data_IF_054695844293
#
_entry.id   IF_054695844293
#
_cell.length_a   1.000
_cell.length_b   1.000
_cell.length_c   1.000
_cell.angle_alpha   90.00
_cell.angle_beta   90.00
_cell.angle_gamma   90.00
#
_symmetry.space_group_name_H-M   'P 1'
#
loop_
_entity.id
_entity.type
_entity.pdbx_description
1 polymer ?
#
# COMPACT_ATOMS: atom_id res chain seq x y z
N UNK A 1 -16.46 -6.16 5.85
CA UNK A 1 -15.63 -5.71 4.92
C UNK A 1 -14.13 -5.84 5.56
N UNK A 2 -13.56 -7.01 5.17
CA UNK A 2 -12.29 -7.27 6.21
C UNK A 2 -11.17 -6.13 5.94
N UNK A 3 -11.67 -5.18 6.53
CA UNK A 3 -10.32 -3.67 6.41
C UNK A 3 -9.35 -3.98 7.14
N UNK A 4 -9.33 -4.60 8.50
CA UNK A 4 -7.87 -4.87 9.16
C UNK A 4 -6.69 -5.57 8.15
N UNK A 5 -7.70 -6.62 7.74
CA UNK A 5 -6.89 -7.74 7.09
C UNK A 5 -5.83 -6.66 5.63
N UNK A 6 -6.90 -6.04 5.49
CA UNK A 6 -6.41 -5.16 4.16
C UNK A 6 -5.25 -4.34 4.15
N UNK A 7 -5.21 -3.73 5.23
CA UNK A 7 -4.50 -2.53 6.18
C UNK A 7 -3.41 -3.70 6.37
N UNK A 8 -3.37 -4.59 6.69
CA UNK A 8 -2.04 -5.52 6.76
C UNK A 8 -1.37 -5.65 5.95
N UNK A 9 -1.68 -6.34 4.79
CA UNK A 9 -1.35 -7.02 3.59
C UNK A 9 -0.79 -6.08 3.10
N UNK A 10 -1.89 -4.18 2.59
CA UNK A 10 -1.10 -3.39 2.18
C UNK A 10 0.42 -2.88 2.80
N UNK A 11 0.43 -2.95 4.13
CA UNK A 11 1.46 -2.36 4.67
C UNK A 11 2.73 -2.83 4.64
N UNK A 12 2.50 -4.52 4.47
CA UNK A 12 3.74 -5.22 4.39
C UNK A 12 4.37 -5.44 3.04
N UNK A 13 3.62 -5.83 1.95
CA UNK A 13 3.11 -5.50 0.66
C UNK A 13 4.63 -5.31 0.01
N UNK A 14 4.97 -4.14 0.00
CA UNK A 14 6.01 -3.07 -0.49
C UNK A 14 7.24 -4.16 -0.01
N UNK A 15 7.83 -3.85 1.30
CA UNK A 15 8.35 -4.14 2.22
C UNK A 15 8.83 -5.74 1.79
N UNK A 16 8.06 -6.39 1.87
CA UNK A 16 7.76 -7.64 1.49
C UNK A 16 8.70 -8.06 0.16
N UNK A 17 8.18 -7.49 -0.80
CA UNK A 17 8.49 -7.54 -2.60
C UNK A 17 9.97 -6.98 -2.45
N UNK A 18 10.24 -6.15 -1.73
CA UNK A 18 11.48 -5.30 -1.69
C UNK A 18 12.95 -6.01 -1.22
N UNK A 19 12.15 -6.78 0.37
CA UNK A 19 13.20 -7.40 0.47
C UNK A 19 13.65 -8.48 -0.13
N UNK A 20 13.52 -8.49 -1.47
CA UNK A 20 14.34 -9.33 -2.35
C UNK A 20 15.15 -8.51 -3.46
N UNK A 21 15.03 -7.01 -3.20
CA UNK A 21 15.78 -6.12 -4.52
C UNK A 21 17.19 -6.53 -3.62
N UNK A 22 18.30 -6.76 -5.28
CA UNK A 22 19.55 -7.08 -5.01
C UNK A 22 19.94 -5.94 -4.23
N UNK A 23 20.07 -4.69 -4.01
CA UNK A 23 20.51 -3.81 -3.34
C UNK A 23 20.21 -3.90 -1.66
N UNK A 24 18.83 -4.53 -1.87
CA UNK A 24 18.53 -4.17 -0.32
C UNK A 24 18.87 -6.01 0.40
N UNK A 25 18.42 -6.41 -0.06
CA UNK A 25 18.93 -7.59 0.52
C UNK A 25 18.37 -8.37 1.86
N UNK A 26 17.30 -7.91 1.95
CA UNK A 26 16.40 -7.69 3.70
C UNK A 26 16.10 -9.52 3.84
N UNK A 27 15.87 -10.17 2.86
CA UNK A 27 15.55 -11.23 2.90
C UNK A 27 16.97 -11.96 3.65
N UNK A 28 17.83 -12.01 3.55
CA UNK A 28 19.00 -12.22 4.22
C UNK A 28 19.28 -12.04 5.38
N UNK A 29 18.58 -11.05 6.15
CA UNK A 29 18.22 -10.26 7.66
C UNK A 29 17.39 -10.92 8.76
N UNK A 30 16.35 -12.00 7.58
CA UNK A 30 15.32 -12.25 8.07
C UNK A 30 15.88 -13.58 9.73
N UNK A 31 16.40 -14.34 9.53
CA UNK A 31 17.29 -14.46 10.95
C UNK A 31 17.32 -13.69 11.91
N UNK A 32 17.52 -12.67 11.72
CA UNK A 32 17.82 -11.68 12.88
C UNK A 32 16.38 -10.55 12.87
N UNK A 33 15.72 -10.23 11.85
CA UNK A 33 14.53 -9.69 11.84
C UNK A 33 13.13 -10.39 12.41
N UNK A 34 13.03 -11.67 12.25
CA UNK A 34 11.58 -12.50 12.49
C UNK A 34 12.01 -12.83 14.05
N UNK A 35 13.36 -13.36 14.55
CA UNK A 35 13.48 -13.16 16.10
C UNK A 35 13.38 -12.14 17.08
N UNK A 36 13.88 -10.56 16.17
CA UNK A 36 13.30 -9.24 16.46
C UNK A 36 11.79 -8.81 17.11
N UNK A 37 11.32 -9.11 15.86
CA UNK A 37 10.02 -9.28 16.19
C UNK A 37 9.24 -10.15 16.61
N UNK A 38 9.56 -11.38 16.88
CA UNK A 38 8.81 -12.53 17.66
C UNK A 38 9.62 -11.41 19.86
N UNK A 39 10.28 -11.69 19.50
CA UNK A 39 10.87 -11.13 20.49
C UNK A 39 9.87 -9.61 21.06
N UNK A 40 9.69 -8.56 20.37
CA UNK A 40 9.08 -7.48 20.64
C UNK A 40 7.28 -8.35 20.97
N UNK A 41 6.74 -8.68 20.44
CA UNK A 41 5.50 -9.61 20.59
C UNK A 41 5.19 -10.00 22.11
N UNK A 42 6.13 -10.62 22.51
CA UNK A 42 6.19 -11.43 23.69
C UNK A 42 6.23 -10.32 24.94
N UNK A 43 6.50 -8.64 24.59
CA UNK A 43 6.12 -7.26 25.35
C UNK A 43 4.24 -6.97 24.80
N UNK A 44 4.47 -7.00 23.60
CA UNK A 44 2.95 -6.47 23.41
C UNK A 44 1.69 -7.06 23.00
N UNK A 45 2.00 -8.32 22.70
CA UNK A 45 0.73 -9.10 22.34
C UNK A 45 -0.03 -9.70 23.64
N UNK A 46 0.77 -9.54 24.75
CA UNK A 46 -0.21 -9.85 26.47
C UNK A 46 -0.48 -8.81 26.82
N UNK A 47 0.52 -7.30 26.59
CA UNK A 47 -0.39 -6.00 26.66
C UNK A 47 -1.68 -6.04 26.51
N UNK A 48 -1.82 -6.67 24.83
CA UNK A 48 -3.10 -6.35 24.26
C UNK A 48 -4.16 -7.13 24.64
N UNK A 49 -3.70 -7.95 24.33
CA UNK A 49 -4.61 -9.07 24.90
C UNK A 49 -5.38 -8.98 26.62
N UNK A 50 -4.17 -7.99 27.38
CA UNK A 50 -4.72 -7.42 28.79
C UNK A 50 -5.91 -6.97 28.83
N UNK A 51 -5.41 -5.59 27.81
CA UNK A 51 -5.93 -3.98 27.44
C UNK A 51 -7.64 -4.28 27.14
N UNK A 52 -7.89 -5.35 25.61
CA UNK A 52 -8.59 -5.92 25.23
C UNK A 52 -9.84 -6.23 26.01
N UNK A 53 -9.06 -7.28 27.11
CA UNK A 53 -9.74 -8.13 28.28
C UNK A 53 -10.33 -7.40 29.07
N UNK A 54 -10.01 -5.33 29.37
CA UNK A 54 -10.35 -4.55 30.04
C UNK A 54 -11.01 -3.66 29.76
N UNK A 55 -11.57 -3.73 28.32
CA UNK A 55 -12.24 -3.01 27.36
C UNK A 55 -11.27 -1.37 27.24
N UNK A 56 -10.22 -1.25 27.31
CA UNK A 56 -9.18 -0.32 27.50
C UNK A 56 -9.39 0.20 25.59
N UNK A 57 -9.32 -0.46 24.51
CA UNK A 57 -9.63 -0.57 23.46
C UNK A 57 -10.24 -2.34 23.27
N UNK A 58 -10.61 -2.36 22.05
CA UNK A 58 -11.76 -3.23 21.61
C UNK A 58 -11.68 -3.35 19.50
N UNK A 59 -12.26 -4.02 19.10
CA UNK A 59 -12.16 -4.30 17.64
C UNK A 59 -13.69 -4.27 17.25
N UNK A 60 -13.89 -4.10 16.02
CA UNK A 60 -15.27 -3.85 15.79
C UNK A 60 -15.29 -5.20 14.46
N UNK A 61 -15.81 -6.10 15.40
CA UNK A 61 -16.44 -7.08 14.15
C UNK A 61 -16.93 -7.05 12.37
N UNK A 62 -17.25 -5.96 12.20
CA UNK A 62 -17.29 -5.72 11.04
C UNK A 62 -16.42 -5.17 9.62
N UNK A 63 -15.49 -5.40 10.62
CA UNK A 63 -13.31 -5.36 10.19
C UNK A 63 -13.06 -6.17 10.00
N UNK A 64 -13.13 -7.37 10.49
CA UNK A 64 -12.64 -8.45 10.91
C UNK A 64 -13.11 -9.80 10.27
N UNK A 65 -12.18 -11.01 10.02
CA UNK A 65 -12.32 -12.23 9.58
C UNK A 65 -13.79 -13.30 10.48
N UNK A 66 -13.46 -12.59 11.75
CA UNK A 66 -14.03 -12.96 12.48
C UNK A 66 -13.39 -14.58 13.38
N UNK A 67 -11.69 -14.92 12.71
CA UNK A 67 -10.94 -15.69 13.61
C UNK A 67 -10.60 -15.16 14.66
N UNK A 68 -10.74 -15.34 16.20
CA UNK A 68 -9.95 -14.67 17.26
C UNK A 68 -9.11 -15.68 17.69
N UNK A 69 -7.78 -15.31 18.05
CA UNK A 69 -7.23 -16.23 19.11
C UNK A 69 -6.38 -15.69 20.15
N UNK A 70 -6.88 -16.24 21.25
CA UNK A 70 -6.65 -15.61 22.64
C UNK A 70 -7.54 -14.68 23.28
N UNK A 71 -8.44 -14.21 22.83
CA UNK A 71 -9.13 -13.09 22.47
C UNK A 71 -8.99 -11.40 21.71
N UNK A 72 -7.68 -11.92 20.71
CA UNK A 72 -7.35 -10.85 19.85
C UNK A 72 -8.05 -11.09 17.96
N UNK A 73 -8.44 -10.19 17.33
CA UNK A 73 -8.60 -11.10 16.21
C UNK A 73 -7.45 -11.59 15.51
N UNK A 74 -7.18 -12.48 14.37
CA UNK A 74 -6.25 -12.85 13.83
C UNK A 74 -4.69 -11.50 13.08
N UNK A 75 -5.88 -10.64 12.54
CA UNK A 75 -5.51 -9.32 11.69
C UNK A 75 -4.74 -8.92 13.28
N UNK A 76 -4.77 -8.53 14.60
CA UNK A 76 -3.76 -7.99 15.35
C UNK A 76 -2.89 -8.52 15.34
N UNK A 77 -2.80 -10.41 15.38
CA UNK A 77 -1.34 -10.76 15.50
C UNK A 77 -0.61 -10.38 14.13
N UNK A 78 -1.39 -10.02 13.07
CA UNK A 78 -0.83 -9.71 11.70
C UNK A 78 -0.52 -8.57 11.96
N UNK A 79 -0.87 -7.94 12.55
CA UNK A 79 -0.37 -5.97 12.60
C UNK A 79 1.28 -6.35 13.62
N UNK A 80 0.96 -7.00 14.45
CA UNK A 80 2.14 -7.17 14.76
C UNK A 80 3.16 -7.99 14.66
N UNK A 81 3.22 -8.50 13.02
CA UNK A 81 4.09 -9.06 12.36
C UNK A 81 4.43 -8.02 11.35
N UNK A 82 3.37 -7.47 10.32
CA UNK A 82 3.29 -6.52 9.48
C UNK A 82 4.37 -5.19 9.49
N UNK A 83 3.60 -4.96 10.41
CA UNK A 83 3.94 -3.28 10.57
C UNK A 83 5.71 -3.30 11.48
N UNK A 84 6.10 -4.19 12.35
CA UNK A 84 7.31 -4.10 12.50
C UNK A 84 8.33 -4.40 11.64
N UNK A 85 7.88 -5.73 10.73
CA UNK A 85 8.39 -6.06 9.57
C UNK A 85 8.79 -4.83 8.56
N UNK A 86 7.71 -4.31 8.46
CA UNK A 86 7.99 -2.66 7.44
C UNK A 86 8.84 -1.83 7.67
N UNK A 87 8.60 -1.13 9.51
CA UNK A 87 9.44 -0.31 10.10
C UNK A 87 11.10 -1.09 10.27
N UNK A 88 11.17 -2.26 9.85
CA UNK A 88 12.43 -2.98 10.11
C UNK A 88 12.96 -3.05 8.82
N UNK A 89 12.34 -3.10 7.90
CA UNK A 89 12.67 -3.19 6.46
C UNK A 89 13.02 -1.47 5.94
N UNK A 90 12.41 -0.53 6.61
CA UNK A 90 12.83 0.78 6.25
C UNK A 90 13.96 1.19 6.93
N UNK A 91 14.02 0.76 8.49
CA UNK A 91 15.54 0.86 8.82
C UNK A 91 16.78 0.70 8.66
N UNK A 92 16.45 -0.74 7.91
CA UNK A 92 17.99 -1.59 7.01
C UNK A 92 17.97 -0.81 5.79
N UNK A 93 16.68 -0.56 5.47
CA UNK A 93 17.14 0.37 3.45
C UNK A 93 18.13 1.87 4.17
N UNK A 94 17.36 2.33 5.31
CA UNK A 94 18.15 3.85 5.46
C UNK A 94 19.53 3.23 6.13
N UNK A 95 20.11 2.15 6.73
CA UNK A 95 21.40 1.54 6.93
C UNK A 95 22.09 1.10 5.82
N UNK A 96 21.44 0.24 4.98
CA UNK A 96 21.84 0.01 3.87
C UNK A 96 22.30 1.27 2.43
N UNK A 97 21.68 2.49 2.65
CA UNK A 97 21.83 3.47 1.89
C UNK A 97 22.50 4.41 2.53
N UNK A 98 23.21 3.86 3.44
CA UNK A 98 24.15 5.27 4.47
C UNK A 98 23.14 6.21 4.75
N UNK A 99 21.54 6.29 4.81
CA UNK A 99 20.87 8.14 5.21
C UNK A 99 21.89 8.47 6.28
N UNK A 100 21.77 9.52 6.47
CA UNK A 100 22.23 10.53 7.96
C UNK A 100 20.96 10.22 8.61
N UNK A 101 21.53 9.58 9.82
CA UNK A 101 21.26 9.82 11.16
C UNK A 101 20.99 10.76 11.86
N UNK A 102 20.78 11.28 13.10
CA UNK A 102 20.67 12.52 13.81
C UNK A 102 21.94 12.46 14.11
N UNK A 103 22.48 13.59 14.00
CA UNK A 103 24.32 13.76 14.84
C UNK A 103 24.04 13.56 16.36
N UNK A 104 25.32 12.51 16.70
CA UNK A 104 25.54 11.95 17.68
C UNK A 104 25.09 12.06 19.35
N UNK A 105 25.45 13.88 19.09
CA UNK A 105 24.92 14.87 20.38
C UNK A 105 22.85 14.72 20.36
N UNK A 106 23.03 15.62 19.21
CA UNK A 106 21.79 15.58 18.74
C UNK A 106 20.41 14.04 19.34
N UNK A 107 20.91 13.28 18.64
CA UNK A 107 20.53 12.00 19.05
C UNK A 107 20.10 12.01 20.67
N UNK A 108 21.44 12.04 21.31
CA UNK A 108 21.27 11.58 22.70
C UNK A 108 20.40 12.44 23.72
N UNK A 109 20.30 14.27 23.31
CA UNK A 109 19.24 15.11 23.48
C UNK A 109 18.47 14.96 23.39
N UNK A 110 17.90 14.36 22.31
CA UNK A 110 16.55 14.12 21.84
C UNK A 110 15.99 12.99 22.99
N UNK A 111 16.75 11.48 22.92
CA UNK A 111 16.39 10.70 24.09
C UNK A 111 16.13 11.15 25.66
N UNK A 112 17.20 12.23 25.75
CA UNK A 112 16.92 13.15 27.36
C UNK A 112 16.02 13.35 27.54
N UNK A 113 15.37 14.07 26.26
CA UNK A 113 13.91 15.63 26.05
C UNK A 113 12.97 14.06 26.38
N UNK A 114 12.88 13.51 25.35
CA UNK A 114 12.11 12.35 25.59
C UNK A 114 11.43 11.50 26.80
N UNK A 115 12.78 11.29 27.01
CA UNK A 115 12.83 10.68 28.32
C UNK A 115 11.63 11.25 29.90
N UNK A 116 12.38 12.59 29.60
CA UNK A 116 11.85 13.58 30.71
C UNK A 116 10.29 13.61 30.51
N UNK A 117 10.03 13.78 28.98
CA UNK A 117 8.42 14.16 29.09
C UNK A 117 7.61 12.56 29.04
N UNK A 118 8.35 11.80 28.76
CA UNK A 118 7.52 10.25 29.11
C UNK A 118 7.62 10.18 30.61
N UNK A 119 8.66 10.76 31.22
CA UNK A 119 8.05 10.14 32.85
C UNK A 119 7.34 11.17 33.50
N UNK A 120 7.11 12.74 33.21
CA UNK A 120 6.36 13.59 33.51
C UNK A 120 5.10 12.97 33.16
N UNK A 121 4.77 12.49 31.93
CA UNK A 121 3.22 12.01 31.07
C UNK A 121 2.61 11.18 32.28
N UNK A 122 3.93 9.90 32.29
CA UNK A 122 3.56 8.74 32.87
C UNK A 122 2.90 9.24 34.20
N UNK A 123 3.48 9.83 35.12
CA UNK A 123 2.84 10.33 36.25
C UNK A 123 1.76 11.41 36.01
N UNK A 124 1.68 12.43 35.85
CA UNK A 124 0.57 13.33 35.08
C UNK A 124 -0.94 12.69 34.82
N UNK A 125 -0.89 11.19 33.92
CA UNK A 125 -1.85 10.49 33.91
C UNK A 125 -1.90 9.53 34.05
N UNK A 126 -1.07 8.75 35.65
CA UNK A 126 -1.13 7.68 36.50
C UNK A 126 -2.37 7.19 36.50
N UNK A 127 -3.41 7.41 36.36
CA UNK A 127 -4.72 7.10 36.45
C UNK A 127 -5.66 6.78 35.14
N UNK A 128 -5.12 6.46 33.84
CA UNK A 128 -5.20 6.18 32.71
C UNK A 128 -4.60 5.32 32.09
N UNK A 129 -5.33 3.86 32.14
CA UNK A 129 -4.99 2.21 31.66
C UNK A 129 -3.68 2.75 30.53
N UNK A 130 -4.12 3.14 30.03
CA UNK A 130 -3.23 3.26 28.84
C UNK A 130 -2.18 3.95 28.27
N UNK A 131 -2.53 5.79 28.70
CA UNK A 131 -1.71 6.82 28.75
C UNK A 131 -0.43 6.35 29.58
N UNK A 132 -0.54 5.70 30.83
CA UNK A 132 0.74 5.49 32.04
C UNK A 132 1.82 4.79 31.73
N UNK A 133 1.07 3.73 31.37
CA UNK A 133 1.57 2.03 31.01
C UNK A 133 2.05 2.60 29.51
N UNK A 134 1.89 3.53 28.95
CA UNK A 134 2.70 3.79 27.41
C UNK A 134 4.03 4.38 28.03
N UNK A 135 3.44 5.42 28.02
CA UNK A 135 4.75 6.08 28.79
C UNK A 135 5.77 6.01 30.16
N UNK A 136 5.37 5.48 30.99
CA UNK A 136 6.31 4.53 31.77
C UNK A 136 7.54 3.38 31.30
N UNK A 137 6.42 2.30 30.64
CA UNK A 137 7.62 1.50 29.63
C UNK A 137 8.40 2.55 28.76
N UNK A 138 8.25 3.35 27.90
CA UNK A 138 8.51 4.73 26.42
C UNK A 138 9.71 4.85 27.62
N UNK A 139 9.58 5.53 28.52
CA UNK A 139 11.07 6.14 29.72
C UNK A 139 11.78 5.31 30.26
N UNK A 140 11.18 3.95 30.74
CA UNK A 140 11.98 2.91 31.17
C UNK A 140 12.76 2.38 29.90
N UNK A 141 12.80 1.83 28.65
CA UNK A 141 13.47 1.91 27.53
C UNK A 141 14.16 3.20 27.37
N UNK A 142 13.89 4.24 27.13
CA UNK A 142 14.57 5.41 26.85
C UNK A 142 15.66 5.94 27.65
N UNK A 143 15.51 5.08 29.23
CA UNK A 143 16.53 5.75 30.25
C UNK A 143 17.51 3.98 29.69
N UNK A 144 17.58 2.87 29.58
CA UNK A 144 18.24 2.01 28.88
C UNK A 144 18.96 2.43 27.89
N UNK A 145 18.59 3.34 26.72
CA UNK A 145 19.19 3.67 25.70
C UNK A 145 20.22 4.65 26.08
N UNK A 146 20.06 5.58 27.50
CA UNK A 146 21.12 6.18 27.92
C UNK A 146 22.01 5.60 28.72
N UNK A 147 22.16 4.54 29.64
CA UNK A 147 22.99 3.70 30.60
C UNK A 147 23.59 2.96 29.35
N UNK A 148 23.00 2.40 28.18
CA UNK A 148 24.00 1.82 26.96
C UNK A 148 23.97 2.62 25.75
N UNK A 149 24.41 3.99 25.74
CA UNK A 149 24.17 4.41 24.66
C UNK A 149 25.08 4.37 23.30
N UNK A 150 24.38 4.28 22.06
CA UNK A 150 25.20 3.65 20.79
C UNK A 150 24.83 4.80 19.73
N UNK A 151 24.95 6.07 19.72
CA UNK A 151 24.69 7.12 19.14
C UNK A 151 23.98 7.28 17.91
N UNK A 152 25.44 6.70 17.43
CA UNK A 152 24.81 6.82 15.44
C UNK A 152 23.43 5.67 15.26
N UNK A 153 23.13 4.48 15.89
CA UNK A 153 22.47 3.57 15.96
C UNK A 153 20.91 4.37 16.46
N UNK A 154 20.73 5.26 17.39
CA UNK A 154 19.73 6.10 18.12
C UNK A 154 19.20 7.13 17.04
N UNK A 155 20.15 7.73 16.43
CA UNK A 155 20.03 8.78 15.43
C UNK A 155 19.76 8.15 13.97
N UNK A 156 20.13 7.21 13.61
CA UNK A 156 19.45 6.20 12.49
C UNK A 156 18.16 6.11 13.07
N UNK A 157 17.40 5.51 14.11
CA UNK A 157 16.37 5.34 14.77
C UNK A 157 15.75 6.36 14.67
N UNK A 158 15.32 7.13 15.37
CA UNK A 158 14.85 8.86 15.72
C UNK A 158 14.26 9.04 14.14
N UNK A 159 15.42 8.86 13.38
CA UNK A 159 15.12 9.62 11.87
C UNK A 159 13.86 9.17 11.13
N UNK A 160 14.52 7.29 11.23
CA UNK A 160 13.65 6.28 10.63
C UNK A 160 12.55 6.35 11.40
N UNK A 161 12.29 6.74 12.69
CA UNK A 161 10.61 6.70 12.97
C UNK A 161 10.36 8.27 12.80
N UNK A 162 10.73 8.88 12.46
CA UNK A 162 10.44 10.55 12.10
C UNK A 162 9.80 10.53 10.49
N UNK A 163 10.52 9.93 9.90
CA UNK A 163 10.01 9.44 8.18
C UNK A 163 8.65 8.30 8.15
N UNK A 164 8.41 7.43 9.36
CA UNK A 164 7.65 6.07 9.58
C UNK A 164 6.16 6.73 10.01
N UNK A 165 6.53 8.49 10.59
CA UNK A 165 5.03 8.43 10.91
C UNK A 165 4.35 9.10 9.97
N UNK A 166 5.00 9.45 8.20
CA UNK A 166 3.80 9.15 7.29
C UNK A 166 3.09 8.26 7.38
N UNK A 167 3.88 6.65 6.96
CA UNK A 167 2.85 5.56 6.89
C UNK A 167 1.90 5.29 8.01
N UNK A 168 2.48 5.56 9.26
CA UNK A 168 2.06 5.69 10.57
C UNK A 168 0.60 5.78 10.24
N UNK A 169 0.22 7.73 10.20
CA UNK A 169 -1.21 8.47 10.26
C UNK A 169 -1.86 8.21 9.06
N UNK A 170 -1.37 6.85 7.82
CA UNK A 170 -2.21 6.33 6.89
C UNK A 170 -2.60 5.28 7.48
N UNK A 171 -1.96 4.49 8.30
CA UNK A 171 -2.42 2.81 8.62
C UNK A 171 -3.43 3.25 9.74
N UNK A 172 -2.72 4.01 10.96
CA UNK A 172 -3.43 3.98 12.31
C UNK A 172 -4.65 4.83 12.35
N UNK A 173 -4.17 6.17 10.65
CA UNK A 173 -5.43 6.88 10.61
C UNK A 173 -6.84 5.87 10.30
N UNK A 174 -7.16 5.03 8.90
CA UNK A 174 -7.62 4.27 8.29
C UNK A 174 -8.14 2.98 9.89
N UNK A 175 -7.22 2.64 10.72
CA UNK A 175 -7.52 1.47 11.41
C UNK A 175 -8.59 1.95 12.88
N UNK A 176 -8.57 3.54 12.93
CA UNK A 176 -9.21 4.33 13.75
C UNK A 176 -10.57 5.01 13.60
N UNK A 177 -10.30 5.09 12.05
CA UNK A 177 -12.10 5.66 11.95
C UNK A 177 -11.68 6.53 10.89
N UNK A 178 -10.66 6.67 9.74
CA UNK A 178 -10.34 7.43 9.09
C UNK A 178 -11.17 7.10 7.56
N UNK A 179 -12.00 7.82 6.94
CA UNK A 179 -13.21 7.47 5.83
C UNK A 179 -13.68 6.19 5.98
N UNK A 180 -14.00 5.60 7.50
CA UNK A 180 -14.88 4.78 8.07
C UNK A 180 -16.35 4.98 8.56
N UNK A 181 -16.92 4.78 8.34
CA UNK A 181 -18.42 5.00 9.40
C UNK A 181 -18.45 4.53 10.73
N UNK A 182 -17.69 3.09 11.08
CA UNK A 182 -17.13 2.98 12.08
C UNK A 182 -15.73 2.53 12.63
N UNK A 183 -14.89 2.52 13.54
CA UNK A 183 -13.51 2.56 13.35
C UNK A 183 -13.33 0.95 13.80
N UNK A 184 -11.94 0.33 13.22
CA UNK A 184 -11.71 -1.13 13.15
C UNK A 184 -11.47 -1.20 14.76
N UNK A 185 -10.81 -0.38 15.00
CA UNK A 185 -9.93 -0.06 16.71
C UNK A 185 -10.56 1.02 17.67
N UNK A 186 -11.49 1.04 18.65
CA UNK A 186 -11.64 1.62 19.17
C UNK A 186 -11.37 1.95 20.59
N UNK A 187 -11.38 2.74 21.13
CA UNK A 187 -10.55 2.95 22.12
C UNK A 187 -11.55 3.59 23.47
N UNK A 188 -11.60 3.39 24.33
CA UNK A 188 -12.43 3.87 26.07
C UNK A 188 -12.21 5.04 26.01
N UNK A 189 -12.40 6.33 25.89
CA UNK A 189 -12.04 7.93 26.38
C UNK A 189 -12.15 8.30 28.12
N UNK A 190 -11.95 7.02 28.50
CA UNK A 190 -11.47 7.47 30.29
C UNK A 190 -10.09 6.70 29.83
N UNK A 191 -9.58 6.04 29.64
CA UNK A 191 -8.53 5.18 29.43
C UNK A 191 -7.18 5.87 28.40
N UNK A 192 -7.69 6.52 28.00
CA UNK A 192 -6.68 7.38 27.29
C UNK A 192 -6.46 8.90 27.81
N UNK A 193 -5.87 9.86 27.33
CA UNK A 193 -5.46 11.10 27.19
C UNK A 193 -6.53 12.14 27.29
N UNK A 194 -7.08 11.52 25.78
CA UNK A 194 -8.34 12.25 25.05
C UNK A 194 -8.07 12.95 24.34
N UNK A 195 -6.87 13.67 23.57
CA UNK A 195 -6.46 14.00 22.32
C UNK A 195 -5.95 13.33 21.88
N UNK A 196 -6.65 13.80 20.26
CA UNK A 196 -6.06 12.60 19.26
C UNK A 196 -5.40 13.93 17.54
N UNK A 197 -4.74 13.00 16.69
CA UNK A 197 -3.98 13.36 15.61
C UNK A 197 -5.05 13.44 14.84
N UNK A 198 -5.79 13.65 14.45
CA UNK A 198 -7.38 12.98 13.90
C UNK A 198 -8.17 12.66 14.71
N UNK A 199 -8.26 10.91 13.90
CA UNK A 199 -8.64 10.16 14.93
C UNK A 199 -7.75 9.32 15.63
N UNK A 200 -6.89 9.20 15.48
CA UNK A 200 -5.64 8.70 16.28
C UNK A 200 -5.26 9.16 17.77
N UNK A 201 -5.25 7.87 18.95
CA UNK A 201 -4.70 9.04 20.24
C UNK A 201 -3.77 9.29 19.75
N UNK A 202 -2.94 10.37 20.78
CA UNK A 202 -1.75 10.84 20.51
C UNK A 202 -0.79 10.03 20.82
N UNK A 203 -1.03 8.82 22.36
CA UNK A 203 -0.09 8.01 22.89
C UNK A 203 0.46 6.77 21.42
N UNK A 204 -0.44 6.57 20.50
CA UNK A 204 -0.45 5.66 19.79
C UNK A 204 1.39 5.99 19.07
N UNK A 205 1.11 7.18 18.86
CA UNK A 205 2.76 8.19 18.51
C UNK A 205 4.01 7.12 19.15
N UNK A 206 3.42 7.79 20.60
CA UNK A 206 4.65 7.03 21.35
C UNK A 206 5.22 5.29 21.81
N UNK A 207 3.61 4.97 21.65
CA UNK A 207 3.34 3.23 21.79
C UNK A 207 4.22 2.80 20.63
N UNK A 208 4.00 3.21 19.26
CA UNK A 208 4.49 2.91 18.07
C UNK A 208 6.23 2.98 17.92
N UNK A 209 6.34 4.53 18.81
CA UNK A 209 7.80 4.63 19.15
C UNK A 209 8.22 3.58 20.07
N UNK A 210 7.98 3.46 20.92
CA UNK A 210 8.51 2.43 21.76
C UNK A 210 8.53 1.04 21.08
N UNK A 211 7.70 0.34 20.55
CA UNK A 211 7.59 -1.41 19.58
C UNK A 211 8.76 -0.65 18.45
N UNK A 212 8.58 0.40 18.19
CA UNK A 212 10.06 0.32 16.81
C UNK A 212 10.96 0.33 17.44
N UNK A 213 11.53 1.24 18.56
CA UNK A 213 13.05 0.79 18.90
C UNK A 213 13.15 -0.46 19.79
N UNK A 214 12.17 -0.93 20.19
CA UNK A 214 12.46 -2.29 21.17
C UNK A 214 13.40 -3.51 19.88
N UNK A 215 12.26 -3.28 18.98
CA UNK A 215 12.04 -4.24 17.34
C UNK A 215 13.79 -3.99 16.92
N UNK A 216 14.38 -2.89 16.64
CA UNK A 216 15.34 -1.93 16.39
C UNK A 216 16.47 -2.50 17.03
N UNK A 217 16.37 -2.55 18.98
CA UNK A 217 17.31 -2.72 19.70
C UNK A 217 17.33 -4.21 19.66
N UNK A 218 16.64 -5.36 19.09
CA UNK A 218 16.84 -6.59 19.04
C UNK A 218 16.90 -6.86 18.18
N UNK A 219 16.50 -6.33 16.47
CA UNK A 219 17.40 -6.53 15.45
C UNK A 219 19.22 -6.59 15.14
N UNK A 220 19.33 -5.27 16.45
CA UNK A 220 20.49 -4.83 16.54
C UNK A 220 21.46 -5.73 17.27
N UNK A 221 20.70 -6.62 18.12
CA UNK A 221 21.72 -7.60 19.86
C UNK A 221 22.28 -8.40 18.58
N UNK A 222 21.57 -8.65 17.94
CA UNK A 222 22.63 -10.25 17.30
C UNK A 222 23.50 -10.06 16.43
N UNK A 223 24.53 -10.76 16.74
CA UNK A 223 25.93 -10.83 16.06
C UNK A 223 25.87 -10.15 14.60
N UNK A 224 26.27 -9.92 14.32
CA UNK A 224 26.69 -9.69 12.40
C UNK A 224 27.77 -10.49 12.10
N UNK A 225 27.68 -11.33 10.68
CA UNK A 225 28.55 -11.46 10.06
C UNK A 225 28.86 -10.71 8.80
N UNK A 226 30.29 -9.90 8.41
CA UNK A 226 30.43 -8.91 7.32
C UNK A 226 30.59 -9.31 6.37
N UNK A 227 29.27 -8.57 5.35
CA UNK A 227 29.60 -8.80 3.90
C UNK A 227 30.35 -6.92 3.96
N UNK A 228 31.81 -7.46 3.90
CA UNK A 228 32.44 -6.15 3.47
C UNK A 228 32.52 -5.98 2.03
N UNK A 229 32.65 -4.62 1.56
CA UNK A 229 32.39 -4.51 -0.29
C UNK A 229 31.75 -3.50 -0.95
N UNK A 230 31.97 -2.37 -1.00
CA UNK A 230 32.53 -1.35 -1.79
C UNK A 230 32.16 -0.05 -1.63
N UNK A 231 32.28 1.05 -1.67
CA UNK A 231 32.23 2.21 -2.33
C UNK A 231 31.69 2.71 -3.40
N UNK A 232 30.43 3.61 -3.38
CA UNK A 232 30.37 4.00 -4.77
C UNK A 232 28.81 4.28 -5.19
N UNK A 233 28.88 5.90 -4.98
CA UNK A 233 27.80 6.95 -5.22
C UNK A 233 26.33 6.40 -4.77
N UNK A 234 26.52 7.87 -3.22
CA UNK A 234 25.19 8.26 -3.54
C UNK A 234 24.37 8.82 -4.41
N UNK A 235 23.08 8.88 -4.91
CA UNK A 235 22.46 9.93 -6.00
C UNK A 235 21.29 8.90 -5.91
N UNK A 236 20.23 9.56 -5.82
CA UNK A 236 18.86 9.69 -5.90
C UNK A 236 18.12 8.14 -5.66
N UNK A 237 17.36 8.72 -3.93
CA UNK A 237 16.49 8.24 -2.86
C UNK A 237 15.64 9.84 -2.47
N UNK A 238 15.12 10.33 -2.99
CA UNK A 238 14.04 11.70 -2.30
C UNK A 238 13.47 11.30 -3.07
N UNK A 239 12.28 10.65 -4.31
CA UNK A 239 11.16 11.05 -4.40
C UNK A 239 9.81 9.86 -4.34
N UNK A 240 9.85 8.85 -3.49
CA UNK A 240 9.14 8.17 -3.61
C UNK A 240 8.26 7.81 -1.88
N UNK A 241 8.12 9.31 -1.33
CA UNK A 241 7.21 8.92 0.11
C UNK A 241 6.78 10.57 -0.21
N UNK A 242 5.72 10.89 -1.31
CA UNK A 242 4.57 11.46 -1.56
C UNK A 242 4.02 10.73 -3.41
N UNK A 243 2.88 10.05 -3.37
CA UNK A 243 1.73 9.98 -4.12
C UNK A 243 2.09 8.41 -4.94
N UNK A 244 1.29 7.36 -4.07
CA UNK A 244 0.23 6.83 -5.02
C UNK A 244 -0.21 5.80 -3.74
N UNK A 245 -1.77 6.21 -3.72
CA UNK A 245 -2.40 4.94 -3.21
C UNK A 245 -2.74 3.68 -3.83
N UNK A 246 -3.15 2.80 -3.29
CA UNK A 246 -4.28 1.21 -3.93
C UNK A 246 -3.07 0.46 -4.23
N UNK A 247 -3.65 -0.88 -3.33
CA UNK A 247 -3.42 -2.27 -3.97
C UNK A 247 -3.40 -2.56 -5.19
N UNK A 248 -3.12 -3.77 -5.56
CA UNK A 248 -3.57 -4.40 -6.10
C UNK A 248 -5.33 -4.59 -6.49
N UNK A 249 -6.40 -4.08 -6.75
CA UNK A 249 -7.52 -4.54 -6.99
C UNK A 249 -7.05 -5.06 -8.55
N UNK A 250 -7.97 -5.68 -9.23
CA UNK A 250 -8.53 -6.40 -10.82
C UNK A 250 -8.84 -4.83 -11.39
N UNK A 251 -8.57 -4.61 -12.81
CA UNK A 251 -9.30 -3.15 -13.98
C UNK A 251 -10.75 -3.27 -13.30
N UNK A 252 -11.23 -2.27 -12.45
CA UNK A 252 -12.08 -1.72 -12.10
C UNK A 252 -13.06 -1.85 -14.12
N UNK A 253 -13.43 -2.49 -14.46
CA UNK A 253 -14.25 -2.83 -15.50
C UNK A 253 -15.26 -1.63 -15.73
N UNK A 254 -15.81 -1.75 -14.78
CA UNK A 254 -17.06 -0.46 -14.68
C UNK A 254 -16.51 1.04 -14.86
N UNK A 255 -14.91 1.76 -14.08
CA UNK A 255 -14.69 2.56 -14.99
C UNK A 255 -13.89 2.74 -15.69
N UNK A 256 -13.88 1.67 -16.26
CA UNK A 256 -13.13 1.10 -17.51
C UNK A 256 -14.12 1.75 -18.86
N UNK A 257 -15.43 0.85 -18.58
CA UNK A 257 -16.23 1.31 -19.19
C UNK A 257 -17.11 2.61 -19.43
N UNK A 258 -17.02 3.56 -18.60
CA UNK A 258 -17.91 4.60 -18.40
C UNK A 258 -16.71 5.98 -18.61
N UNK A 259 -15.49 5.26 -19.08
CA UNK A 259 -14.66 6.15 -19.48
C UNK A 259 -13.70 5.98 -20.93
N UNK A 260 -14.58 4.82 -21.72
CA UNK A 260 -14.47 4.69 -22.64
C UNK A 260 -14.41 5.21 -23.96
N UNK A 261 -15.71 6.02 -23.93
CA UNK A 261 -16.25 6.60 -25.07
C UNK A 261 -15.48 8.24 -25.06
N UNK A 262 -15.11 8.81 -23.61
CA UNK A 262 -14.59 9.85 -23.67
C UNK A 262 -13.16 9.70 -23.96
N UNK A 263 -12.31 8.58 -23.82
CA UNK A 263 -10.62 8.49 -24.07
C UNK A 263 -10.44 8.51 -25.49
N UNK A 264 -11.59 8.53 -26.58
CA UNK A 264 -11.17 8.23 -27.91
C UNK A 264 -11.31 9.85 -27.79
N UNK A 265 -11.96 10.70 -27.24
CA UNK A 265 -12.01 12.14 -27.41
C UNK A 265 -11.33 13.13 -26.88
N UNK A 266 -10.75 12.91 -25.61
CA UNK A 266 -9.97 13.39 -24.76
C UNK A 266 -8.67 12.80 -24.76
N UNK A 267 -7.28 13.53 -24.90
CA UNK A 267 -5.77 13.01 -24.36
C UNK A 267 -5.42 12.85 -23.11
N UNK A 268 -6.33 13.87 -22.45
CA UNK A 268 -5.85 13.65 -20.78
C UNK A 268 -6.56 12.07 -20.22
N UNK A 269 -8.40 12.18 -20.85
CA UNK A 269 -8.61 11.05 -20.29
C UNK A 269 -8.53 9.73 -20.52
N UNK A 270 -7.34 9.64 -22.20
CA UNK A 270 -6.87 8.66 -22.54
C UNK A 270 -5.59 8.35 -21.61
N UNK A 271 -4.78 9.07 -21.51
CA UNK A 271 -3.63 8.92 -20.87
C UNK A 271 -3.79 8.47 -19.48
N UNK A 272 -4.60 8.80 -18.55
CA UNK A 272 -5.79 8.55 -17.32
C UNK A 272 -5.63 6.90 -16.89
N UNK A 273 -6.80 6.61 -18.18
CA UNK A 273 -6.69 5.37 -18.74
C UNK A 273 -5.52 4.39 -18.66
N UNK A 274 -4.51 4.35 -19.78
CA UNK A 274 -3.29 3.91 -20.22
C UNK A 274 -2.60 3.80 -18.95
N UNK A 275 -2.65 4.73 -17.97
CA UNK A 275 -2.05 4.74 -16.70
C UNK A 275 -2.40 4.16 -15.86
N UNK A 276 -4.12 3.96 -15.73
CA UNK A 276 -4.89 3.04 -15.11
C UNK A 276 -4.65 1.13 -14.99
N UNK A 277 -4.03 1.45 -16.27
CA UNK A 277 -3.68 -0.61 -16.51
C UNK A 277 -1.93 -1.05 -15.91
N UNK A 278 -1.53 0.62 -16.13
CA UNK A 278 0.17 0.38 -15.98
C UNK A 278 0.40 -0.38 -14.34
N UNK A 279 1.53 -1.76 -14.43
CA UNK A 279 2.05 -2.32 -13.75
C UNK A 279 0.86 -3.26 -12.77
N UNK A 280 -0.37 -3.81 -13.93
CA UNK A 280 -1.14 -4.27 -13.25
C UNK A 280 -1.38 -5.65 -14.52
N UNK A 281 -1.59 -6.70 -13.52
CA UNK A 281 -1.96 -7.98 -14.28
C UNK A 281 -3.51 -8.00 -14.79
N UNK A 282 -3.46 -8.39 -16.01
CA UNK A 282 -4.41 -8.07 -17.66
C UNK A 282 -5.20 -9.70 -17.52
N UNK A 283 -5.91 -9.59 -16.92
CA UNK A 283 -7.14 -10.96 -17.81
C UNK A 283 -6.92 -10.25 -19.04
N UNK A 284 -7.41 -11.51 -20.44
CA UNK A 284 -7.51 -11.26 -21.55
C UNK A 284 -8.73 -9.74 -21.87
N UNK A 285 -10.11 -9.89 -21.47
CA UNK A 285 -11.05 -8.77 -21.25
C UNK A 285 -10.22 -7.32 -21.00
N UNK A 286 -9.32 -6.86 -19.95
CA UNK A 286 -8.76 -5.64 -19.58
C UNK A 286 -7.56 -5.77 -20.52
N UNK A 287 -6.93 -6.90 -20.82
CA UNK A 287 -5.84 -6.50 -22.11
C UNK A 287 -6.73 -5.90 -23.07
N UNK A 288 -7.93 -6.63 -24.14
CA UNK A 288 -8.76 -5.96 -24.75
C UNK A 288 -8.81 -4.48 -24.96
N UNK A 289 -9.28 -4.35 -23.56
CA UNK A 289 -9.69 -2.80 -23.00
C UNK A 289 -8.34 -1.41 -23.36
N UNK A 290 -6.76 -2.07 -22.76
CA UNK A 290 -5.63 -1.78 -22.53
C UNK A 290 -5.43 -1.75 -24.11
N UNK A 291 -5.39 -2.26 -25.02
CA UNK A 291 -4.90 -2.25 -26.70
C UNK A 291 -6.22 -1.30 -27.46
N UNK A 292 -7.34 -1.83 -26.63
CA UNK A 292 -7.72 -0.13 -27.32
C UNK A 292 -7.90 1.04 -26.98
N UNK A 293 -7.49 1.38 -26.17
CA UNK A 293 -6.30 2.74 -25.79
C UNK A 293 -5.38 2.95 -26.08
N UNK A 294 -4.65 1.69 -26.39
CA UNK A 294 -3.59 1.79 -26.86
C UNK A 294 -3.30 2.54 -28.63
N UNK A 295 -4.55 1.57 -28.91
CA UNK A 295 -5.07 2.53 -30.55
C UNK A 295 -5.73 3.61 -30.97
N UNK A 296 -6.34 4.13 -29.57
CA UNK A 296 -6.77 5.47 -29.59
C UNK A 296 -5.78 6.62 -29.60
N UNK A 297 -4.33 5.98 -28.68
CA UNK A 297 -4.08 7.00 -28.45
C UNK A 297 -2.94 7.88 -29.71
N UNK A 298 -3.32 6.70 -30.80
CA UNK A 298 -2.45 7.01 -32.15
C UNK A 298 -3.73 8.70 -32.72
N UNK A 299 -4.54 8.68 -32.03
CA UNK A 299 -5.13 10.36 -32.38
C UNK A 299 -4.32 11.13 -31.73
N UNK A 300 -3.45 11.00 -30.44
CA UNK A 300 -3.11 12.01 -29.86
C UNK A 300 -1.43 12.26 -29.92
N UNK A 301 -1.14 10.97 -30.32
CA UNK A 301 0.65 10.89 -30.34
C UNK A 301 1.42 11.83 -31.52
N UNK A 302 2.26 11.71 -31.48
CA UNK A 302 2.93 13.08 -32.29
C UNK A 302 3.88 12.45 -33.27
N UNK A 303 3.48 12.00 -34.58
CA UNK A 303 4.20 12.00 -35.70
C UNK A 303 3.79 11.06 -36.62
N UNK A 304 3.95 10.41 -37.55
CA UNK A 304 3.14 9.48 -38.08
C UNK A 304 3.72 7.95 -37.45
N UNK A 305 5.18 8.14 -36.95
CA UNK A 305 5.59 6.42 -36.83
C UNK A 305 5.31 6.24 -35.58
N UNK A 306 4.91 7.16 -34.46
CA UNK A 306 4.47 6.85 -33.03
C UNK A 306 3.10 6.57 -32.95
N UNK A 307 2.40 7.31 -34.01
CA UNK A 307 0.96 6.67 -34.27
C UNK A 307 0.67 5.18 -35.08
N UNK A 308 1.56 5.05 -35.99
CA UNK A 308 1.29 4.06 -36.56
C UNK A 308 1.76 2.44 -35.85
N UNK A 309 2.92 2.79 -34.96
CA UNK A 309 3.25 2.23 -34.13
C UNK A 309 1.82 1.83 -32.61
N UNK A 310 1.64 3.22 -32.46
CA UNK A 310 0.52 2.90 -31.31
C UNK A 310 -0.97 2.00 -31.54
N UNK A 311 -0.87 2.88 -32.97
CA UNK A 311 -2.32 1.76 -33.02
C UNK A 311 -2.18 0.33 -33.37
N UNK A 312 -0.83 -0.25 -34.02
CA UNK A 312 -0.67 -1.48 -34.23
C UNK A 312 -0.43 -2.17 -32.94
N UNK A 313 -0.02 -1.71 -32.00
CA UNK A 313 0.83 -2.37 -30.69
C UNK A 313 -1.16 -2.46 -29.96
N UNK A 314 -1.89 -1.94 -30.13
CA UNK A 314 -3.32 -1.51 -29.95
C UNK A 314 -3.94 -3.16 -30.41
N UNK A 315 -3.95 -3.07 -31.87
CA UNK A 315 -4.52 -4.01 -32.12
C UNK A 315 -4.07 -5.24 -32.11
N UNK A 316 -3.03 -5.45 -31.92
CA UNK A 316 -2.48 -6.52 -31.95
C UNK A 316 -2.92 -7.44 -30.73
N UNK A 317 -2.70 -6.17 -29.76
CA UNK A 317 -3.45 -6.56 -28.25
C UNK A 317 -4.70 -7.35 -28.29
N UNK A 318 -5.81 -6.71 -28.88
CA UNK A 318 -7.16 -6.60 -29.15
C UNK A 318 -7.21 -7.83 -29.77
N UNK A 319 -6.60 -8.78 -30.96
CA UNK A 319 -6.69 -9.60 -31.59
C UNK A 319 -6.25 -10.93 -30.59
N UNK A 320 -5.20 -10.41 -30.21
CA UNK A 320 -4.56 -11.79 -29.26
C UNK A 320 -5.48 -11.84 -27.80
N UNK A 321 -6.04 -10.96 -27.51
CA UNK A 321 -6.97 -11.19 -26.32
C UNK A 321 -8.72 -11.74 -27.19
N UNK A 322 -8.75 -11.86 -28.36
CA UNK A 322 -9.73 -12.59 -29.29
C UNK A 322 -9.71 -14.10 -29.31
N UNK A 323 -8.46 -14.37 -29.56
CA UNK A 323 -8.30 -15.66 -29.50
C UNK A 323 -7.76 -16.45 -28.28
N UNK A 324 -8.11 -15.43 -27.72
CA UNK A 324 -8.08 -16.45 -26.15
C UNK A 324 -9.22 -16.15 -25.67
N UNK A 325 -10.28 -15.47 -25.48
CA UNK A 325 -11.81 -15.76 -25.46
C UNK A 325 -12.76 -15.29 -26.59
N UNK A 326 -12.66 -16.15 -27.42
CA UNK A 326 -13.44 -16.30 -28.34
C UNK A 326 -14.86 -15.73 -28.75
N UNK A 327 -15.42 -16.34 -27.65
CA UNK A 327 -16.95 -16.49 -27.36
C UNK A 327 -17.42 -14.92 -26.28
N UNK A 328 -16.11 -13.90 -26.42
CA UNK A 328 -16.67 -12.47 -25.60
C UNK A 328 -17.07 -11.52 -25.79
N UNK A 329 -18.60 -11.60 -25.72
CA UNK A 329 -18.89 -10.80 -27.02
C UNK A 329 -18.09 -8.65 -26.23
N UNK A 330 -18.20 -8.59 -25.45
CA UNK A 330 -17.22 -7.45 -24.77
C UNK A 330 -15.97 -7.28 -25.64
N UNK A 331 -14.77 -8.00 -25.95
CA UNK A 331 -14.19 -8.39 -26.81
C UNK A 331 -14.59 -7.24 -28.16
N UNK A 332 -15.38 -8.31 -28.45
CA UNK A 332 -15.98 -8.30 -30.32
C UNK A 332 -16.30 -6.30 -30.64
N UNK A 333 -17.01 -6.03 -29.64
CA UNK A 333 -17.62 -4.56 -29.14
C UNK A 333 -16.47 -3.73 -29.18
N UNK A 334 -15.26 -3.92 -28.40
CA UNK A 334 -13.83 -3.53 -28.30
C UNK A 334 -13.13 -3.60 -29.99
N UNK A 335 -13.00 -4.67 -30.72
CA UNK A 335 -12.60 -4.28 -31.38
C UNK A 335 -13.58 -3.81 -32.78
N UNK A 336 -14.71 -4.23 -32.84
CA UNK A 336 -15.91 -3.32 -33.77
C UNK A 336 -15.70 -1.96 -33.92
N UNK A 337 -15.37 -1.21 -32.44
CA UNK A 337 -15.37 0.14 -32.34
C UNK A 337 -14.15 0.87 -32.76
N UNK A 338 -12.65 0.12 -32.40
CA UNK A 338 -11.37 0.29 -33.65
C UNK A 338 -11.80 0.10 -34.55
N UNK A 339 -12.33 -0.97 -35.33
CA UNK A 339 -12.10 -1.21 -36.78
C UNK A 339 -13.25 0.10 -38.09
N UNK A 340 -14.23 0.52 -36.78
CA UNK A 340 -14.72 1.36 -37.84
C UNK A 340 -14.76 2.72 -37.84
N UNK A 341 -13.50 3.11 -36.66
CA UNK A 341 -13.58 4.29 -36.64
C UNK A 341 -11.54 4.75 -37.41
N UNK A 342 -10.89 3.38 -37.41
CA UNK A 342 -9.50 3.38 -38.10
C UNK A 342 -9.64 3.82 -39.48
N UNK A 343 -8.76 4.49 -40.34
CA UNK A 343 -8.60 4.67 -41.55
C UNK A 343 -8.48 3.48 -42.41
N UNK A 344 -9.27 3.15 -43.39
CA UNK A 344 -8.99 1.95 -44.25
C UNK A 344 -7.52 1.83 -44.80
N UNK A 345 -6.91 2.74 -44.74
CA UNK A 345 -5.17 2.47 -45.58
C UNK A 345 -4.32 1.40 -44.65
N UNK A 346 -5.10 1.61 -42.97
CA UNK A 346 -4.68 0.70 -42.00
C UNK A 346 -4.93 -0.58 -42.04
N UNK A 347 -5.91 -1.26 -42.92
CA UNK A 347 -6.37 -2.76 -43.05
C UNK A 347 -6.69 -3.36 -42.23
N UNK A 348 -7.30 -2.48 -41.07
CA UNK A 348 -7.90 -3.48 -39.88
C UNK A 348 -9.49 -3.01 -39.94
N UNK A 349 -9.96 -3.70 -40.74
CA UNK A 349 -11.61 -3.59 -41.18
C UNK A 349 -12.11 -5.01 -41.58
N UNK A 350 -11.65 -6.07 -41.48
CA UNK A 350 -11.53 -7.51 -42.38
C UNK A 350 -12.73 -7.76 -41.73
N UNK A 351 -12.92 -7.65 -40.45
CA UNK A 351 -13.72 -8.51 -39.61
C UNK A 351 -15.07 -7.64 -39.44
N UNK A 352 -15.78 -6.71 -39.05
CA UNK A 352 -16.25 -5.59 -39.30
C UNK A 352 -17.80 -6.66 -38.80
N UNK A 353 -18.17 -7.41 -39.97
CA UNK A 353 -19.18 -8.10 -40.70
C UNK A 353 -19.43 -9.33 -39.32
N UNK A 354 -18.20 -9.72 -39.02
CA UNK A 354 -18.02 -11.49 -38.27
C UNK A 354 -18.55 -10.44 -36.83
N UNK A 355 -18.11 -9.36 -36.28
CA UNK A 355 -18.12 -8.68 -35.08
C UNK A 355 -19.54 -8.36 -34.99
N UNK A 356 -19.73 -7.42 -35.91
CA UNK A 356 -21.09 -7.31 -35.71
C UNK A 356 -22.41 -8.14 -35.04
N UNK A 357 -22.04 -9.50 -36.41
CA UNK A 357 -23.42 -10.35 -35.96
C UNK A 357 -22.99 -11.36 -34.91
N UNK A 358 -21.91 -11.32 -34.16
CA UNK A 358 -21.63 -11.25 -32.82
C UNK A 358 -21.80 -11.16 -31.71
N UNK A 359 -21.75 -9.50 -31.92
CA UNK A 359 -22.01 -8.70 -30.59
C UNK A 359 -23.62 -8.42 -31.23
N UNK A 360 -24.45 -8.72 -32.05
CA UNK A 360 -25.70 -8.68 -32.22
C UNK A 360 -26.32 -9.85 -31.76
N UNK A 361 -25.65 -10.95 -31.65
CA UNK A 361 -26.26 -12.21 -30.64
C UNK A 361 -25.74 -12.37 -29.69
N UNK A 362 -25.04 -11.26 -28.87
CA UNK A 362 -24.83 -11.68 -27.80
C UNK A 362 -25.36 -10.77 -27.16
N UNK A 363 -25.95 -9.58 -27.69
CA UNK A 363 -26.14 -8.61 -27.14
C UNK A 363 -27.59 -8.53 -25.69
N UNK A 364 -28.14 -9.59 -26.23
CA UNK A 364 -29.10 -10.05 -25.06
C UNK A 364 -28.73 -10.81 -23.45
N UNK A 365 -27.38 -11.14 -24.20
CA UNK A 365 -26.65 -11.49 -22.63
C UNK A 365 -25.87 -10.49 -22.05
N UNK A 366 -25.48 -9.52 -22.23
CA UNK A 366 -25.14 -8.01 -21.76
C UNK A 366 -25.72 -7.96 -20.51
N UNK A 367 -25.69 -7.98 -18.87
CA UNK A 367 -26.30 -7.26 -18.21
C UNK A 367 -25.28 -6.09 -17.72
N UNK A 368 -24.32 -5.76 -17.88
CA UNK A 368 -24.23 -4.42 -17.47
C UNK A 368 -24.74 -3.21 -18.73
N UNK A 369 -25.16 -2.39 -17.74
CA UNK A 369 -26.03 -1.13 -18.41
C UNK A 369 -25.82 -0.33 -19.39
N UNK A 370 -23.91 0.36 -18.98
CA UNK A 370 -23.52 0.81 -19.58
C UNK A 370 -22.61 0.51 -21.06
N UNK A 371 -22.46 -0.62 -20.69
CA UNK A 371 -22.13 -1.41 -21.79
C UNK A 371 -23.06 -1.95 -22.87
N UNK A 372 -24.19 -2.49 -22.42
CA UNK A 372 -24.86 -2.42 -23.28
C UNK A 372 -25.57 -1.52 -24.11
N UNK A 373 -25.64 -0.39 -23.47
CA UNK A 373 -25.62 1.41 -24.21
C UNK A 373 -24.70 1.79 -25.00
N UNK A 374 -23.56 1.56 -24.83
CA UNK A 374 -22.42 1.56 -25.92
C UNK A 374 -22.56 0.69 -27.07
N UNK A 375 -22.56 -0.76 -26.49
CA UNK A 375 -22.88 -1.52 -28.00
C UNK A 375 -24.21 -1.08 -28.83
N UNK A 376 -24.73 -1.16 -28.20
CA UNK A 376 -26.40 -0.25 -29.21
C UNK A 376 -26.28 0.91 -29.91
N UNK A 377 -25.72 1.90 -29.10
CA UNK A 377 -24.85 3.35 -29.62
C UNK A 377 -24.30 3.28 -30.77
N UNK A 378 -22.84 1.82 -30.64
CA UNK A 378 -22.09 1.16 -31.53
C UNK A 378 -22.97 0.83 -32.99
N UNK A 379 -24.12 -0.01 -32.90
CA UNK A 379 -24.78 -0.94 -33.58
C UNK A 379 -25.72 -0.49 -34.59
N UNK A 380 -26.26 1.30 -34.02
CA UNK A 380 -26.94 2.21 -34.72
C UNK A 380 -26.40 3.36 -35.32
N UNK A 381 -24.85 3.32 -35.37
CA UNK A 381 -23.93 4.38 -35.66
C UNK A 381 -23.73 3.66 -37.20
N UNK A 382 -24.52 4.16 -38.29
CA UNK A 382 -24.66 3.55 -39.75
C UNK A 382 -23.55 4.27 -40.24
#
# INVERSE_FOLDING_TARGET
>A
MWTYLWVDLGAISIPLIYSFHPKLRFHREWGRALPAIAGMMLLFVPWDIWATARGIWGFNAQHLTGVQLLGLPLEEWLFFICIPYACLFTYHCFKVLRFPGLPAAGAMWATRLLFVASVAAAVLWRHQPYTAPTFALLAGFLLYVQLRPRPERTGLALITYAVLLLPFFVVNGILTGTGLDQPVVWYNEKAIWGQRLATIPVEDVFYGLLMFLLTVWLYEAAPWRALAGRRGVAATAFVLMAGSGTAAQGIDLELVRGHYAQAARDPQACQDMLAHFQGKQLDPLASGYLGAFEAMWAEHAQGPRSKLESFRRGTDRIDQAISRLPEEVELRFIRLSIQRNCPWILGYRSDQEEDERQLRAGLARVKDPVLRSLMVALLEAD
#
